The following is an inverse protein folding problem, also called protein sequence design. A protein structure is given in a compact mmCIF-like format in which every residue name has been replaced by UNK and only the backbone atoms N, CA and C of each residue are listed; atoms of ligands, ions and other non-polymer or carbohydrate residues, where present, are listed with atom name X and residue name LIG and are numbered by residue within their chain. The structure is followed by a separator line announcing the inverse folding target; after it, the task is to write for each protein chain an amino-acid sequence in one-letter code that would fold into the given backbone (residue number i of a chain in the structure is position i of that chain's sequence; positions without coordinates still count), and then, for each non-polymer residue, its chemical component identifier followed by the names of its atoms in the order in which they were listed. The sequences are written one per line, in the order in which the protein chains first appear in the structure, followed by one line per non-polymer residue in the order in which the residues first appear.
data_IF_858462534678
#
_entry.id   IF_858462534678
#
_cell.length_a   1.000
_cell.length_b   1.000
_cell.length_c   1.000
_cell.angle_alpha   90.00
_cell.angle_beta   90.00
_cell.angle_gamma   90.00
#
_symmetry.space_group_name_H-M   'P 1'
#
loop_
_entity.id
_entity.type
_entity.pdbx_description
1 polymer ?
#
# COMPACT_ATOMS: atom_id res chain seq x y z
N UNK A 1 -24.12 -7.47 -8.22
CA UNK A 1 -23.07 -6.32 -7.44
C UNK A 1 -22.02 -5.96 -8.32
N UNK A 2 -22.19 -5.65 -9.44
CA UNK A 2 -20.88 -5.45 -10.21
C UNK A 2 -21.47 -3.95 -10.81
N UNK A 3 -22.48 -3.31 -11.22
CA UNK A 3 -22.68 -2.57 -11.79
C UNK A 3 -22.38 -1.31 -10.81
N UNK A 4 -23.57 -1.06 -9.31
CA UNK A 4 -23.22 -0.36 -8.52
C UNK A 4 -22.08 0.18 -8.67
N UNK A 5 -21.06 -0.82 -8.10
CA UNK A 5 -19.53 -0.24 -8.38
C UNK A 5 -19.09 0.48 -9.29
N UNK A 6 -19.04 -0.07 -10.44
CA UNK A 6 -18.63 0.20 -11.76
C UNK A 6 -19.24 1.56 -11.73
N UNK A 7 -20.49 2.09 -11.54
CA UNK A 7 -20.88 3.15 -11.80
C UNK A 7 -20.68 4.43 -10.75
N UNK A 8 -20.25 3.60 -9.88
CA UNK A 8 -19.16 4.30 -8.80
C UNK A 8 -18.11 4.79 -9.07
N UNK A 9 -17.32 3.94 -9.24
CA UNK A 9 -15.74 4.39 -10.12
C UNK A 9 -15.88 5.12 -11.30
N UNK A 10 -16.45 4.97 -12.14
CA UNK A 10 -16.87 5.50 -13.09
C UNK A 10 -17.44 7.07 -12.98
N UNK A 11 -18.38 7.10 -11.90
CA UNK A 11 -18.78 8.89 -11.11
C UNK A 11 -17.50 9.23 -10.42
N UNK A 12 -16.55 8.72 -9.86
CA UNK A 12 -15.52 9.16 -9.28
C UNK A 12 -14.39 9.03 -9.90
N UNK A 13 -14.69 8.81 -11.41
CA UNK A 13 -13.77 9.14 -12.25
C UNK A 13 -13.91 10.20 -13.10
N UNK A 14 -15.02 10.78 -13.17
CA UNK A 14 -15.95 11.78 -13.73
C UNK A 14 -15.43 12.98 -13.00
N UNK A 15 -16.27 12.75 -11.61
CA UNK A 15 -15.85 14.03 -10.75
C UNK A 15 -14.31 13.77 -10.36
N UNK A 16 -13.16 13.29 -10.62
CA UNK A 16 -12.22 13.49 -10.18
C UNK A 16 -11.37 14.17 -11.69
N UNK A 17 -11.68 13.86 -12.83
CA UNK A 17 -11.46 14.45 -13.93
C UNK A 17 -12.10 15.73 -13.80
N UNK A 18 -13.53 16.07 -13.40
CA UNK A 18 -14.20 17.59 -13.48
C UNK A 18 -13.89 18.48 -12.82
N UNK A 19 -13.00 17.88 -11.06
CA UNK A 19 -12.37 18.89 -10.10
C UNK A 19 -10.94 19.12 -10.42
N UNK A 20 -10.28 18.27 -11.24
CA UNK A 20 -8.92 18.60 -12.04
C UNK A 20 -9.23 19.86 -13.39
N UNK A 21 -10.67 20.19 -13.36
CA UNK A 21 -10.82 20.78 -14.45
C UNK A 21 -11.51 22.13 -14.01
N UNK A 22 -11.60 22.73 -12.82
CA UNK A 22 -12.55 23.48 -11.74
C UNK A 22 -11.38 24.30 -10.99
N UNK A 23 -10.37 23.47 -10.41
CA UNK A 23 -9.35 24.12 -9.73
C UNK A 23 -8.17 24.71 -10.26
N UNK A 24 -8.79 25.46 -11.22
CA UNK A 24 -7.72 26.40 -12.34
C UNK A 24 -6.89 27.38 -11.18
N UNK A 25 -6.02 27.25 -10.06
CA UNK A 25 -5.07 27.82 -9.36
C UNK A 25 -3.93 27.00 -9.05
N UNK A 26 -3.86 25.79 -9.44
CA UNK A 26 -2.96 24.89 -8.63
C UNK A 26 -1.99 24.98 -10.36
N UNK A 27 -0.40 24.88 -10.24
CA UNK A 27 0.28 24.87 -11.10
C UNK A 27 0.26 23.27 -12.30
N UNK A 28 -0.91 23.12 -12.05
CA UNK A 28 -0.96 21.59 -12.99
C UNK A 28 -0.81 22.20 -14.51
N UNK A 29 0.01 22.33 -14.86
CA UNK A 29 0.86 21.66 -16.23
C UNK A 29 0.15 20.18 -16.86
N UNK A 30 -0.81 19.66 -17.15
CA UNK A 30 -1.25 18.87 -17.25
C UNK A 30 -0.68 18.80 -19.20
N UNK A 31 0.08 19.62 -18.79
CA UNK A 31 0.96 19.77 -20.68
C UNK A 31 1.60 18.62 -21.03
N UNK A 32 0.74 18.13 -21.57
CA UNK A 32 1.17 16.62 -22.62
C UNK A 32 1.54 15.79 -21.14
N UNK A 33 0.06 14.62 -20.71
CA UNK A 33 0.24 13.36 -20.82
C UNK A 33 1.01 12.01 -21.64
N UNK A 34 2.22 12.49 -21.68
CA UNK A 34 3.20 11.67 -22.75
C UNK A 34 3.48 10.30 -21.66
N UNK A 35 2.68 8.95 -21.40
CA UNK A 35 2.91 7.83 -20.95
C UNK A 35 4.51 7.96 -21.90
N UNK A 36 5.51 7.71 -21.32
CA UNK A 36 6.67 7.15 -21.90
C UNK A 36 6.71 5.91 -21.21
N UNK A 37 6.48 4.94 -21.81
CA UNK A 37 6.53 3.34 -21.61
C UNK A 37 8.37 2.83 -21.04
N UNK A 38 8.29 2.48 -19.82
CA UNK A 38 9.77 2.44 -18.72
C UNK A 38 10.68 1.84 -19.57
N UNK A 39 9.92 0.32 -20.47
CA UNK A 39 10.13 -0.81 -20.83
C UNK A 39 9.27 -1.39 -20.91
N UNK A 40 9.13 -2.50 -19.75
CA UNK A 40 7.62 -3.24 -19.07
C UNK A 40 6.80 -2.25 -18.42
N UNK A 41 7.44 -1.17 -17.74
CA UNK A 41 6.67 -0.14 -17.09
C UNK A 41 5.90 0.32 -17.38
N UNK A 42 5.19 1.69 -16.92
CA UNK A 42 4.81 2.65 -17.36
C UNK A 42 5.11 3.95 -16.70
N UNK A 43 5.22 5.40 -17.14
CA UNK A 43 5.39 6.64 -16.36
C UNK A 43 3.53 6.86 -16.04
N UNK A 44 3.55 7.31 -14.66
CA UNK A 44 2.16 7.69 -14.03
C UNK A 44 2.05 9.44 -13.91
N UNK A 45 1.10 10.25 -14.26
CA UNK A 45 0.87 10.94 -13.40
C UNK A 45 -0.28 10.92 -12.42
N UNK A 46 0.32 11.50 -11.02
CA UNK A 46 -0.03 11.71 -10.01
C UNK A 46 -1.02 12.74 -9.46
N UNK A 47 -2.03 12.33 -9.63
CA UNK A 47 -3.31 13.62 -8.52
C UNK A 47 -2.90 13.00 -6.93
N UNK A 48 -2.41 14.34 -6.56
CA UNK A 48 -2.39 14.53 -4.91
C UNK A 48 -3.74 15.05 -4.24
N UNK A 49 -3.91 14.76 -3.26
CA UNK A 49 -4.71 14.78 -1.74
C UNK A 49 -4.22 14.63 -0.31
N UNK A 50 -3.32 15.69 0.31
CA UNK A 50 -3.21 15.85 1.58
C UNK A 50 -4.44 15.82 2.65
N UNK A 51 -4.67 14.86 3.77
CA UNK A 51 -5.71 15.42 4.36
C UNK A 51 -4.98 15.63 5.80
N UNK A 52 -6.07 15.96 6.73
CA UNK A 52 -5.33 15.94 8.42
C UNK A 52 -5.21 14.85 8.55
N UNK A 53 -5.18 13.98 8.39
CA UNK A 53 -5.48 11.98 9.28
C UNK A 53 -4.77 11.49 7.74
N UNK A 54 -4.13 11.72 6.82
CA UNK A 54 -3.61 10.87 5.64
C UNK A 54 -3.56 11.70 4.28
N UNK A 55 -3.95 10.80 2.93
CA UNK A 55 -3.73 11.05 2.34
C UNK A 55 -4.33 10.43 1.11
N UNK A 56 -4.58 10.97 -0.47
CA UNK A 56 -5.10 10.46 -1.35
C UNK A 56 -4.08 10.61 -2.80
N UNK A 57 -3.91 9.44 -3.27
CA UNK A 57 -2.87 9.57 -4.82
C UNK A 57 -3.29 9.02 -6.05
N UNK A 58 -3.78 9.60 -6.81
CA UNK A 58 -4.46 8.73 -7.93
C UNK A 58 -3.58 9.02 -9.08
N UNK A 59 -2.80 7.97 -9.40
CA UNK A 59 -1.62 7.82 -10.63
C UNK A 59 -2.73 7.20 -11.75
N UNK A 60 -2.49 7.74 -13.41
CA UNK A 60 -3.21 7.20 -14.32
C UNK A 60 -1.85 7.17 -15.22
N UNK A 61 -1.51 5.97 -16.14
CA UNK A 61 -1.49 5.66 -17.36
C UNK A 61 -2.03 5.81 -18.32
N UNK A 62 -1.73 6.09 -19.70
CA UNK A 62 -2.53 6.01 -20.83
C UNK A 62 -1.37 5.67 -21.97
N UNK A 63 -1.41 4.16 -22.88
CA UNK A 63 -0.64 4.11 -24.27
C UNK A 63 -2.06 3.30 -24.88
N UNK A 64 -1.56 3.72 -26.09
CA UNK A 64 -2.19 3.35 -27.61
C UNK A 64 -1.13 3.25 -28.92
N UNK A 65 -2.16 2.89 -29.46
CA UNK A 65 -1.28 2.72 -30.79
C UNK A 65 -2.81 2.99 -32.13
N UNK A 66 -2.50 3.61 -32.96
CA UNK A 66 -3.43 3.61 -34.28
C UNK A 66 -2.70 3.51 -35.26
N UNK A 67 -2.87 2.01 -36.29
CA UNK A 67 -2.40 1.64 -36.96
C UNK A 67 -2.80 2.97 -38.34
N UNK A 68 -2.34 3.31 -39.27
CA UNK A 68 -2.98 4.42 -39.84
C UNK A 68 -3.60 3.47 -41.42
N UNK A 69 -3.15 2.44 -42.32
CA UNK A 69 -3.84 1.55 -42.83
C UNK A 69 -4.93 0.66 -42.63
N UNK A 70 -5.21 0.20 -41.13
CA UNK A 70 -6.23 -0.73 -41.28
C UNK A 70 -7.24 -0.59 -40.35
N UNK A 71 -7.73 0.52 -40.22
CA UNK A 71 -8.64 0.96 -39.23
C UNK A 71 -9.07 0.61 -38.09
N UNK A 72 -7.74 0.32 -37.15
CA UNK A 72 -7.68 -0.22 -35.57
C UNK A 72 -6.46 -0.22 -35.32
N UNK A 73 -6.99 0.19 -33.90
CA UNK A 73 -6.02 0.83 -32.18
C UNK A 73 -6.55 -0.22 -31.75
N UNK A 74 -5.38 0.17 -30.61
CA UNK A 74 -5.53 -0.71 -29.21
C UNK A 74 -5.73 0.45 -28.17
N UNK A 75 -5.90 1.36 -27.36
CA UNK A 75 -6.08 1.85 -25.97
C UNK A 75 -6.19 0.89 -24.94
N UNK A 76 -5.18 1.25 -23.97
CA UNK A 76 -4.61 0.45 -22.88
C UNK A 76 -4.56 1.57 -21.96
N UNK A 77 -5.34 1.64 -20.84
CA UNK A 77 -5.17 2.73 -19.70
C UNK A 77 -4.96 1.61 -17.77
N UNK A 78 -4.15 2.34 -17.20
CA UNK A 78 -4.80 1.97 -16.24
C UNK A 78 -4.22 2.72 -14.93
N UNK A 79 -4.71 2.71 -13.99
CA UNK A 79 -4.78 3.59 -12.62
C UNK A 79 -4.71 3.06 -11.78
N UNK A 80 -3.79 3.36 -10.60
CA UNK A 80 -3.16 3.38 -9.34
C UNK A 80 -4.08 4.06 -8.34
N UNK A 81 -4.67 3.70 -6.95
CA UNK A 81 -4.94 4.51 -6.36
C UNK A 81 -4.28 4.25 -5.34
N UNK A 82 -3.81 5.02 -3.95
CA UNK A 82 -3.31 4.77 -2.74
C UNK A 82 -3.84 5.80 -1.96
N UNK A 83 -4.67 5.38 -0.52
CA UNK A 83 -5.24 5.96 0.38
C UNK A 83 -5.00 5.56 1.60
N UNK A 84 -4.73 6.37 2.66
CA UNK A 84 -4.05 6.31 4.16
C UNK A 84 -4.89 7.24 4.68
N UNK A 85 -5.75 6.72 6.29
CA UNK A 85 -6.26 7.33 6.71
C UNK A 85 -5.94 6.59 8.53
N UNK A 86 -5.24 7.65 9.23
CA UNK A 86 -4.34 7.36 10.61
C UNK A 86 -5.63 7.09 11.66
N UNK A 87 -6.92 7.14 11.21
CA UNK A 87 -8.14 7.64 12.51
C UNK A 87 -7.72 5.94 12.32
N UNK A 88 -7.91 5.17 11.09
CA UNK A 88 -8.08 3.89 11.17
C UNK A 88 -7.29 2.87 10.73
N UNK A 89 -6.38 3.51 10.83
CA UNK A 89 -4.57 3.08 10.23
C UNK A 89 -5.13 1.89 8.85
N UNK A 90 -5.76 2.78 8.02
CA UNK A 90 -6.12 2.11 6.68
C UNK A 90 -5.52 2.85 5.29
N UNK A 91 -4.72 1.54 5.03
CA UNK A 91 -3.85 1.88 3.36
C UNK A 91 -4.42 0.69 2.82
N UNK A 92 -4.74 1.62 1.54
CA UNK A 92 -5.75 0.65 0.70
C UNK A 92 -5.31 1.15 -0.95
N UNK A 93 -4.82 0.28 -1.58
CA UNK A 93 -4.14 0.09 -2.74
C UNK A 93 -5.72 -0.26 -3.78
N UNK A 94 -5.92 0.23 -4.77
CA UNK A 94 -6.46 0.27 -5.85
C UNK A 94 -5.73 0.15 -6.90
N UNK A 95 -5.87 -0.84 -8.12
CA UNK A 95 -5.33 -0.63 -9.59
C UNK A 95 -6.56 -1.03 -10.41
N UNK A 96 -6.67 -0.66 -11.10
CA UNK A 96 -7.60 -0.47 -12.66
C UNK A 96 -7.17 -0.58 -14.01
N UNK A 97 -7.41 -1.95 -14.40
CA UNK A 97 -6.58 -1.52 -15.93
C UNK A 97 -7.51 -1.90 -16.96
N UNK A 98 -7.88 -0.59 -18.12
CA UNK A 98 -9.14 -1.03 -19.43
C UNK A 98 -7.99 -1.26 -20.77
N UNK A 99 -8.71 -2.09 -21.27
CA UNK A 99 -8.05 -2.17 -22.54
C UNK A 99 -9.25 -2.15 -23.43
N UNK A 100 -9.31 -1.29 -24.59
CA UNK A 100 -9.95 -1.52 -26.08
C UNK A 100 -9.28 -1.60 -27.34
N UNK A 101 -9.35 -2.99 -27.68
CA UNK A 101 -9.42 -3.02 -29.63
C UNK A 101 -10.41 -2.73 -30.32
N UNK A 102 -10.37 -1.82 -31.37
CA UNK A 102 -10.78 -1.73 -32.29
C UNK A 102 -10.46 -2.01 -33.74
N UNK A 103 -11.14 -2.84 -34.13
CA UNK A 103 -10.84 -3.07 -36.14
C UNK A 103 -12.03 -2.70 -36.83
N UNK A 104 -11.81 -3.24 -38.24
CA UNK A 104 -12.65 -2.54 -39.48
C UNK A 104 -14.43 -2.74 -38.51
N UNK A 105 -14.14 -3.92 -38.10
CA UNK A 105 -15.37 -4.95 -37.71
C UNK A 105 -16.11 -5.54 -36.70
N UNK A 106 -14.99 -4.84 -35.52
CA UNK A 106 -14.97 -5.31 -34.54
C UNK A 106 -14.48 -4.64 -33.51
N UNK A 107 -15.07 -4.25 -31.74
CA UNK A 107 -14.61 -4.10 -30.91
C UNK A 107 -14.69 -4.76 -29.57
N UNK A 108 -13.78 -4.84 -29.04
CA UNK A 108 -13.90 -5.56 -27.70
C UNK A 108 -13.22 -4.87 -26.40
N UNK A 109 -13.66 -4.64 -25.38
CA UNK A 109 -13.76 -4.10 -24.32
C UNK A 109 -13.16 -5.38 -22.88
N UNK A 110 -12.02 -4.37 -22.49
CA UNK A 110 -11.40 -5.66 -21.04
C UNK A 110 -11.59 -4.58 -19.68
N UNK A 111 -12.50 -4.56 -18.80
CA UNK A 111 -11.87 -3.91 -17.55
C UNK A 111 -11.46 -4.66 -16.33
N UNK A 112 -10.17 -4.88 -15.80
CA UNK A 112 -9.71 -5.47 -14.14
C UNK A 112 -9.41 -4.27 -13.21
N UNK A 113 -9.83 -4.89 -12.18
CA UNK A 113 -9.83 -4.32 -10.98
C UNK A 113 -9.24 -5.35 -10.04
N UNK A 114 -8.51 -4.68 -8.74
CA UNK A 114 -7.87 -5.34 -7.73
C UNK A 114 -8.05 -3.77 -6.79
N UNK A 115 -8.00 -4.63 -5.30
CA UNK A 115 -8.12 -4.27 -4.18
C UNK A 115 -7.50 -5.02 -3.29
N UNK A 116 -6.02 -3.91 -2.64
CA UNK A 116 -5.52 -4.44 -1.37
C UNK A 116 -5.56 -3.17 -0.03
N UNK A 117 -5.66 -3.95 1.17
CA UNK A 117 -5.85 -3.20 2.14
C UNK A 117 -4.90 -3.46 3.12
N UNK A 118 -4.46 -3.13 3.59
CA UNK A 118 -3.15 -3.38 4.99
C UNK A 118 -3.56 -1.91 6.20
N UNK A 119 -3.81 -3.10 7.09
CA UNK A 119 -4.11 -1.91 8.31
C UNK A 119 -3.35 -2.74 9.45
N UNK A 120 -2.20 -1.93 9.73
CA UNK A 120 -1.79 -2.03 11.17
C UNK A 120 -3.11 -1.77 12.55
N UNK A 121 -2.53 -2.66 13.23
CA UNK A 121 -3.72 -2.43 14.24
C UNK A 121 -3.66 -2.48 15.87
N UNK A 122 -1.83 -2.87 16.05
CA UNK A 122 -1.37 -2.72 17.00
C UNK A 122 -0.40 -2.84 17.19
N UNK A 123 0.76 -2.75 18.47
CA UNK A 123 2.31 -3.09 18.43
C UNK A 123 1.94 -4.04 19.68
N UNK A 124 2.85 -5.21 20.12
CA UNK A 124 1.96 -5.89 20.86
C UNK A 124 3.64 -6.33 21.60
N UNK A 125 4.14 -6.49 22.74
CA UNK A 125 4.94 -6.95 23.58
C UNK A 125 4.59 -8.42 23.82
N UNK A 126 5.74 -8.92 23.77
CA UNK A 126 5.05 -10.76 24.00
C UNK A 126 6.73 -11.11 24.69
N UNK A 127 6.36 -12.37 25.00
CA UNK A 127 7.23 -13.36 25.95
C UNK A 127 7.40 -14.64 25.14
N UNK A 128 8.65 -15.25 24.13
CA UNK A 128 8.35 -16.29 24.01
C UNK A 128 8.31 -17.54 24.75
N UNK A 129 7.35 -18.83 24.93
CA UNK A 129 7.25 -19.67 25.54
C UNK A 129 7.52 -21.32 25.47
N UNK A 130 6.97 -20.89 23.89
CA UNK A 130 6.86 -22.30 23.19
C UNK A 130 8.23 -22.57 22.54
N UNK A 131 9.49 -21.82 22.10
CA UNK A 131 10.35 -22.05 21.40
C UNK A 131 9.81 -22.05 19.93
N UNK A 132 8.86 -21.77 19.67
CA UNK A 132 8.97 -20.93 18.48
C UNK A 132 8.99 -19.97 18.31
N UNK A 133 10.07 -19.62 16.78
CA UNK A 133 10.12 -18.17 16.49
C UNK A 133 9.14 -17.09 15.56
N UNK A 134 9.36 -16.05 16.76
CA UNK A 134 8.27 -14.72 16.75
C UNK A 134 6.53 -15.60 17.33
N UNK A 135 5.92 -14.40 17.57
CA UNK A 135 4.95 -14.57 18.05
C UNK A 135 3.34 -15.46 17.85
N UNK A 136 3.34 -16.53 18.81
CA UNK A 136 2.35 -17.58 18.62
C UNK A 136 1.38 -17.09 19.40
N UNK A 137 0.17 -16.61 18.75
CA UNK A 137 -1.35 -16.45 19.57
C UNK A 137 -1.66 -17.50 20.56
N UNK A 138 -1.92 -17.38 21.65
CA UNK A 138 -2.60 -17.66 22.62
C UNK A 138 -1.72 -19.29 22.98
N UNK A 139 -0.46 -19.21 22.88
CA UNK A 139 0.97 -20.00 22.58
C UNK A 139 1.49 -19.44 23.89
N UNK A 140 2.47 -18.17 23.40
CA UNK A 140 3.30 -16.77 23.84
C UNK A 140 2.41 -15.83 24.85
N UNK A 141 3.17 -15.83 25.65
CA UNK A 141 2.73 -14.70 27.06
C UNK A 141 2.95 -12.88 26.58
N UNK A 142 1.47 -12.59 26.37
CA UNK A 142 1.62 -10.99 25.84
C UNK A 142 1.97 -10.40 27.34
N UNK A 143 2.66 -9.31 27.02
CA UNK A 143 3.40 -8.47 28.25
C UNK A 143 2.84 -6.94 28.48
N UNK A 144 2.59 -6.56 27.47
CA UNK A 144 2.10 -5.29 26.34
C UNK A 144 1.34 -5.03 25.45
N UNK A 145 0.60 -4.32 25.47
CA UNK A 145 0.29 -3.88 23.55
C UNK A 145 0.42 -2.54 23.55
N UNK A 146 0.13 -1.84 22.24
CA UNK A 146 -0.45 -0.11 21.67
C UNK A 146 -1.34 -0.64 20.72
N UNK A 147 -2.40 0.45 20.68
CA UNK A 147 -3.28 0.56 19.80
C UNK A 147 -3.03 1.51 18.91
N UNK A 148 -2.83 1.43 17.43
CA UNK A 148 -2.32 2.00 16.49
C UNK A 148 -3.44 3.05 16.15
N UNK A 149 -4.81 2.72 16.07
CA UNK A 149 -6.03 3.16 15.49
C UNK A 149 -6.37 4.67 17.18
N UNK A 150 -5.63 4.53 18.32
CA UNK A 150 -6.06 5.26 19.19
C UNK A 150 -5.20 6.51 19.39
N UNK A 151 -3.72 6.36 18.65
CA UNK A 151 -2.27 7.47 18.51
C UNK A 151 -3.21 8.56 18.03
N UNK A 152 -2.41 9.58 18.42
CA UNK A 152 -2.67 10.95 17.32
C UNK A 152 -1.55 10.82 16.30
N UNK A 153 -1.44 10.82 15.44
CA UNK A 153 -0.65 11.35 14.14
C UNK A 153 -0.61 12.35 13.60
N UNK A 154 0.85 13.06 13.51
CA UNK A 154 0.84 14.25 12.15
C UNK A 154 0.98 13.65 10.79
N UNK A 155 0.68 14.70 9.81
CA UNK A 155 1.18 14.23 8.68
C UNK A 155 1.76 15.22 7.90
N UNK A 156 2.73 14.79 6.89
CA UNK A 156 3.48 15.60 6.31
C UNK A 156 3.37 14.83 4.84
N UNK A 157 3.83 15.72 3.98
CA UNK A 157 3.86 15.45 2.84
C UNK A 157 5.02 16.14 2.06
N UNK A 158 5.68 15.55 1.04
CA UNK A 158 7.08 16.32 0.19
C UNK A 158 6.97 15.44 -0.69
N UNK A 159 7.84 16.24 -2.11
CA UNK A 159 7.78 15.87 -2.97
C UNK A 159 9.32 15.55 -3.45
N UNK A 160 9.80 14.71 -3.94
CA UNK A 160 11.50 14.94 -4.24
C UNK A 160 11.84 14.66 -6.02
N UNK A 161 12.43 15.44 -6.55
CA UNK A 161 12.63 15.27 -8.21
C UNK A 161 14.36 14.24 -7.85
N UNK A 162 13.27 13.68 -9.11
CA UNK A 162 14.69 12.69 -9.58
C UNK A 162 14.65 13.01 -11.19
N UNK A 163 15.92 12.60 -11.34
CA UNK A 163 15.92 12.15 -13.10
C UNK A 163 16.82 10.73 -13.49
N UNK A 164 15.80 10.95 -14.65
CA UNK A 164 16.37 9.16 -15.25
C UNK A 164 16.85 9.64 -16.88
N UNK A 165 16.92 8.91 -18.05
CA UNK A 165 17.58 8.96 -19.39
C UNK A 165 16.10 9.69 -20.19
N UNK A 166 15.11 9.43 -19.45
CA UNK A 166 13.53 10.00 -19.75
C UNK A 166 13.17 11.35 -19.27
N UNK A 167 13.87 11.87 -18.38
CA UNK A 167 13.31 13.27 -18.29
C UNK A 167 13.34 13.35 -16.66
N UNK A 168 12.73 14.24 -16.01
CA UNK A 168 12.61 14.31 -14.47
C UNK A 168 11.18 13.90 -14.12
N UNK A 169 11.25 12.88 -12.94
CA UNK A 169 10.22 12.69 -12.57
C UNK A 169 9.79 13.32 -10.69
N UNK A 170 8.99 12.91 -10.19
CA UNK A 170 8.74 12.57 -8.67
C UNK A 170 8.74 11.47 -7.90
N UNK A 171 9.22 11.40 -6.92
CA UNK A 171 8.46 10.55 -5.98
C UNK A 171 8.06 11.22 -4.65
N UNK A 172 7.23 11.02 -4.60
CA UNK A 172 5.72 11.54 -3.38
C UNK A 172 6.04 10.84 -2.10
N UNK A 173 6.39 11.43 -1.65
CA UNK A 173 6.56 11.13 0.39
C UNK A 173 5.50 11.42 1.15
N UNK A 174 4.63 10.37 1.88
CA UNK A 174 4.22 10.85 3.05
C UNK A 174 4.57 10.29 4.20
N UNK A 175 4.64 11.20 5.05
CA UNK A 175 5.07 10.50 6.24
C UNK A 175 4.15 11.04 7.12
N UNK A 176 3.48 9.62 8.28
CA UNK A 176 2.20 9.36 9.18
C UNK A 176 3.28 9.63 10.05
N UNK A 177 3.36 9.90 10.96
CA UNK A 177 4.59 9.95 12.58
C UNK A 177 3.54 10.18 13.66
N UNK A 178 3.96 9.65 14.74
CA UNK A 178 3.88 9.52 16.51
C UNK A 178 4.98 9.15 16.79
N UNK A 179 5.14 9.57 18.21
CA UNK A 179 6.26 9.27 19.29
C UNK A 179 7.01 8.20 19.07
N UNK A 180 5.68 6.80 19.09
CA UNK A 180 6.06 5.15 19.01
C UNK A 180 6.04 4.79 17.53
N UNK A 181 5.19 5.06 16.61
CA UNK A 181 5.31 4.60 15.54
C UNK A 181 5.15 5.46 14.69
N UNK A 182 5.55 5.04 13.20
CA UNK A 182 5.30 6.00 11.95
C UNK A 182 5.29 5.08 10.56
N UNK A 183 4.77 5.47 9.75
CA UNK A 183 4.51 4.97 7.97
C UNK A 183 5.06 6.59 7.63
N UNK A 184 5.89 5.89 6.50
CA UNK A 184 6.26 6.48 5.46
C UNK A 184 6.64 6.13 3.72
N UNK A 185 5.57 6.22 3.40
CA UNK A 185 4.87 5.97 2.28
C UNK A 185 5.88 6.62 0.52
N UNK A 186 6.34 5.74 -0.14
CA UNK A 186 6.95 6.46 -1.32
C UNK A 186 5.85 5.58 -2.57
N UNK A 187 5.12 6.82 -3.29
CA UNK A 187 5.06 6.65 -4.38
C UNK A 187 5.47 7.33 -5.47
N UNK A 188 5.97 6.50 -6.92
CA UNK A 188 6.95 6.99 -7.60
C UNK A 188 5.95 7.10 -9.22
N UNK A 189 6.16 8.45 -9.91
CA UNK A 189 5.82 8.92 -11.24
C UNK A 189 6.47 7.46 -12.28
N UNK A 190 7.51 7.05 -11.68
CA UNK A 190 8.08 6.40 -12.87
C UNK A 190 9.05 5.25 -12.26
N UNK A 191 10.05 4.49 -12.36
CA UNK A 191 10.53 3.25 -12.03
C UNK A 191 11.62 3.91 -11.86
N UNK A 192 12.26 3.49 -9.95
CA UNK A 192 13.18 4.08 -9.80
C UNK A 192 13.91 3.25 -8.35
N UNK A 193 14.63 3.12 -8.07
CA UNK A 193 15.14 2.91 -6.55
C UNK A 193 15.31 3.62 -5.83
N UNK A 194 14.34 3.62 -4.51
CA UNK A 194 14.12 4.54 -3.27
C UNK A 194 14.41 3.75 -2.10
N UNK A 195 15.59 4.01 -1.64
CA UNK A 195 15.89 3.19 -0.27
C UNK A 195 16.51 1.80 -0.21
N UNK A 196 17.04 1.72 -1.44
CA UNK A 196 17.55 0.05 -1.68
C UNK A 196 16.74 -0.58 -2.36
N UNK A 197 15.25 -0.30 -2.66
CA UNK A 197 14.34 -1.06 -2.99
C UNK A 197 13.56 -0.32 -4.66
N UNK A 198 13.76 -1.18 -5.71
CA UNK A 198 13.17 -0.76 -6.71
C UNK A 198 11.78 -0.56 -7.03
N UNK A 199 10.91 -0.10 -7.43
CA UNK A 199 10.07 0.24 -7.37
C UNK A 199 9.13 0.62 -8.72
N UNK A 200 8.07 -0.04 -9.30
CA UNK A 200 7.72 0.24 -10.45
C UNK A 200 6.29 1.48 -9.90
N UNK A 201 6.10 2.10 -10.89
CA UNK A 201 5.23 3.02 -10.79
C UNK A 201 3.82 3.28 -10.43
N UNK A 202 3.30 1.66 -10.28
CA UNK A 202 2.48 0.94 -10.19
C UNK A 202 2.53 0.66 -8.13
N UNK A 203 3.40 0.88 -7.76
CA UNK A 203 3.77 0.03 -6.49
C UNK A 203 4.04 1.40 -5.63
N UNK A 204 3.82 0.80 -4.22
CA UNK A 204 4.21 1.95 -3.38
C UNK A 204 5.38 0.86 -2.10
N UNK A 205 6.09 1.88 -1.72
CA UNK A 205 7.01 1.47 -0.56
C UNK A 205 7.03 1.98 0.73
N UNK A 206 6.57 1.54 1.89
CA UNK A 206 6.31 1.76 2.94
C UNK A 206 7.23 1.53 3.83
N UNK A 207 8.05 2.48 4.83
CA UNK A 207 8.68 2.42 5.74
C UNK A 207 8.16 2.33 7.23
N UNK A 208 7.78 1.40 7.67
CA UNK A 208 7.23 1.00 8.94
C UNK A 208 8.44 1.38 10.11
N UNK A 209 7.99 2.20 11.26
CA UNK A 209 8.84 2.58 12.31
C UNK A 209 8.34 2.10 13.59
N UNK A 210 9.07 1.63 14.33
CA UNK A 210 8.08 1.52 15.93
C UNK A 210 9.58 1.97 16.84
N UNK A 211 9.47 3.28 17.44
CA UNK A 211 10.43 3.76 18.21
C UNK A 211 9.97 4.04 19.86
N UNK A 212 11.28 3.89 20.81
CA UNK A 212 11.17 4.17 22.20
C UNK A 212 9.77 3.45 22.84
N UNK A 213 9.26 2.32 22.14
CA UNK A 213 8.25 1.51 23.14
C UNK A 213 8.62 0.92 24.37
N UNK A 214 9.76 0.92 24.80
CA UNK A 214 10.08 1.19 26.20
C UNK A 214 10.50 2.12 27.02
N UNK A 215 10.11 2.89 26.38
CA UNK A 215 10.48 4.38 27.25
C UNK A 215 9.10 4.55 27.94
N UNK A 216 8.64 4.14 29.43
CA UNK A 216 6.91 4.55 29.87
C UNK A 216 7.02 6.28 29.61
N UNK A 217 7.49 7.10 29.77
CA UNK A 217 7.31 8.47 29.46
C UNK A 217 6.78 8.18 28.32
N UNK A 218 6.85 7.90 26.95
CA UNK A 218 6.58 8.19 25.66
C UNK A 218 5.11 6.88 25.33
N UNK A 219 5.46 5.97 25.65
CA UNK A 219 4.33 4.46 25.93
C UNK A 219 3.76 4.37 27.15
N UNK A 220 2.97 5.34 27.66
CA UNK A 220 1.92 5.76 28.89
C UNK A 220 1.08 4.55 28.97
N UNK A 221 1.06 3.72 29.71
CA UNK A 221 -0.47 2.69 30.22
C UNK A 221 -1.55 3.81 30.38
N UNK A 222 -2.34 3.42 29.96
CA UNK A 222 -3.77 4.42 29.18
C UNK A 222 -4.33 4.29 31.04
N UNK A 223 -5.13 5.20 31.77
CA UNK A 223 -6.28 4.95 32.82
C UNK A 223 -6.87 3.49 32.97
N UNK A 224 -6.51 2.68 33.86
CA UNK A 224 -7.09 1.50 34.45
C UNK A 224 -6.88 0.36 33.50
N UNK A 225 -5.56 0.60 32.25
CA UNK A 225 -5.59 -0.66 31.53
C UNK A 225 -4.52 -1.23 31.87
N UNK A 226 -4.97 -2.66 31.21
CA UNK A 226 -4.02 -3.86 31.77
C UNK A 226 -3.73 -4.37 30.31
N UNK A 227 -3.23 -5.72 30.05
CA UNK A 227 -3.17 -6.37 28.93
C UNK A 227 -4.30 -7.64 28.86
N UNK A 228 -5.72 -7.65 30.01
CA UNK A 228 -6.13 -8.74 29.90
C UNK A 228 -7.55 -7.52 29.18
N UNK A 229 -7.50 -5.79 29.48
CA UNK A 229 -8.40 -5.06 28.86
C UNK A 229 -8.05 -4.73 27.29
N UNK A 230 -9.81 -4.67 26.66
CA UNK A 230 -8.96 -4.69 24.76
C UNK A 230 -9.33 -3.04 24.33
N UNK A 231 -10.93 -2.96 24.35
CA UNK A 231 -11.84 -2.03 24.37
C UNK A 231 -11.53 -0.59 24.55
N UNK A 232 -10.97 -0.26 25.42
CA UNK A 232 -10.74 1.29 26.04
C UNK A 232 -9.92 1.81 25.67
N UNK A 233 -8.24 1.11 25.65
CA UNK A 233 -7.13 1.52 26.02
C UNK A 233 -6.90 1.67 24.42
N UNK A 234 -5.84 2.38 24.63
CA UNK A 234 -4.77 3.02 23.97
C UNK A 234 -3.11 2.17 23.98
N UNK A 235 -3.15 1.96 25.18
CA UNK A 235 -1.79 1.72 25.54
C UNK A 235 -1.63 0.87 27.07
N UNK A 236 -1.41 -0.50 27.22
CA UNK A 236 -0.67 -0.83 28.68
C UNK A 236 0.48 -0.67 29.18
N UNK A 237 1.17 0.20 28.42
CA UNK A 237 2.37 0.54 29.05
C UNK A 237 3.94 -0.66 28.62
N UNK A 238 4.91 -0.36 28.73
CA UNK A 238 5.39 -1.16 28.43
C UNK A 238 5.78 -2.32 29.61
N UNK A 239 6.03 -3.47 29.13
CA UNK A 239 6.74 -4.68 30.96
C UNK A 239 7.67 -4.34 31.19
N UNK A 240 8.08 -4.64 32.24
CA UNK A 240 9.48 -5.17 33.23
C UNK A 240 10.37 -6.17 32.36
N UNK A 241 9.62 -7.15 31.62
CA UNK A 241 10.47 -8.53 31.58
C UNK A 241 11.64 -7.89 30.60
N UNK A 242 12.51 -8.43 31.04
CA UNK A 242 13.92 -8.50 29.95
C UNK A 242 14.23 -9.29 28.83
N UNK A 243 13.24 -9.91 28.37
CA UNK A 243 12.85 -11.02 27.77
C UNK A 243 11.95 -11.20 26.56
N UNK A 244 11.42 -9.20 27.13
CA UNK A 244 10.02 -9.14 26.04
C UNK A 244 10.60 -8.98 24.28
N UNK A 245 9.84 -8.83 23.72
CA UNK A 245 10.37 -8.69 22.39
C UNK A 245 8.98 -8.22 21.57
N UNK A 246 9.09 -7.40 20.50
CA UNK A 246 7.63 -6.43 20.08
C UNK A 246 7.48 -7.42 18.67
N UNK A 247 6.41 -7.00 17.98
CA UNK A 247 5.43 -7.90 17.22
C UNK A 247 4.61 -6.58 16.68
N UNK A 248 4.31 -6.44 15.47
CA UNK A 248 3.41 -6.31 14.61
C UNK A 248 1.92 -6.68 14.31
N UNK A 249 1.01 -6.24 14.34
CA UNK A 249 -0.43 -7.15 13.97
C UNK A 249 -0.74 -6.20 13.06
N UNK A 250 -1.04 -6.87 11.80
CA UNK A 250 -1.96 -5.87 10.58
C UNK A 250 -2.99 -6.88 10.05
N UNK A 251 -4.23 -6.32 10.14
CA UNK A 251 -5.66 -6.74 9.21
C UNK A 251 -4.65 -6.68 7.41
N UNK A 252 -4.85 -7.68 6.75
CA UNK A 252 -4.76 -7.85 5.66
C UNK A 252 -6.03 -8.26 4.56
N UNK A 253 -6.19 -7.30 3.81
CA UNK A 253 -7.88 -7.85 3.16
C UNK A 253 -7.79 -7.32 1.77
N UNK A 254 -8.17 -8.49 0.72
CA UNK A 254 -8.19 -8.77 -0.56
C UNK A 254 -9.16 -8.88 -1.10
N UNK A 255 -10.27 -7.68 -1.56
CA UNK A 255 -11.57 -8.05 -2.45
C UNK A 255 -11.49 -9.23 -3.31
N UNK A 256 -10.51 -8.79 -4.23
CA UNK A 256 -10.90 -10.48 -5.29
C UNK A 256 -10.58 -11.67 -5.63
N UNK A 257 -9.90 -12.11 -4.89
CA UNK A 257 -9.18 -13.13 -3.98
C UNK A 257 -9.07 -14.00 -2.87
N UNK A 258 -9.35 -15.12 -2.63
CA UNK A 258 -8.33 -15.86 -2.04
C UNK A 258 -7.01 -15.47 -1.82
N UNK A 259 -6.48 -15.10 -0.91
CA UNK A 259 -4.12 -15.38 -1.22
C UNK A 259 -3.78 -16.72 -0.27
N UNK A 260 -3.30 -17.54 -0.70
CA UNK A 260 -2.21 -18.09 0.32
C UNK A 260 -1.03 -17.25 0.53
N UNK A 261 -0.14 -17.03 1.89
CA UNK A 261 0.33 -16.51 2.45
C UNK A 261 1.31 -17.53 2.05
N UNK A 262 2.43 -17.44 1.49
CA UNK A 262 3.58 -18.09 1.48
C UNK A 262 4.59 -17.84 2.52
N UNK A 263 5.37 -18.55 3.08
CA UNK A 263 6.23 -18.18 4.01
C UNK A 263 7.09 -17.10 3.86
N UNK A 264 7.50 -16.74 2.39
CA UNK A 264 8.28 -15.92 1.98
C UNK A 264 8.23 -14.45 1.70
N UNK A 265 7.16 -14.26 2.05
CA UNK A 265 7.33 -12.43 2.16
C UNK A 265 5.89 -12.30 0.53
N UNK A 266 5.63 -12.83 -0.08
CA UNK A 266 4.98 -12.53 -1.44
C UNK A 266 3.23 -12.80 -1.21
N UNK A 267 2.11 -11.79 -1.28
CA UNK A 267 1.07 -12.08 -1.77
C UNK A 267 1.04 -11.73 -3.30
N UNK A 268 0.87 -12.89 -4.11
CA UNK A 268 0.52 -12.13 -5.77
C UNK A 268 -0.38 -12.19 -6.46
N UNK A 269 -1.09 -11.84 -6.80
CA UNK A 269 -2.43 -12.00 -7.37
C UNK A 269 -2.53 -11.91 -9.33
N UNK A 270 -2.03 -12.99 -9.45
CA UNK A 270 -2.20 -13.29 -10.72
C UNK A 270 -3.66 -12.51 -11.79
N UNK A 271 -3.46 -11.60 -12.28
CA UNK A 271 -4.77 -11.68 -12.90
C UNK A 271 -4.87 -12.87 -14.40
N UNK A 272 -6.05 -13.30 -14.54
CA UNK A 272 -6.43 -14.07 -15.97
C UNK A 272 -5.56 -13.76 -17.29
N UNK A 273 -5.52 -12.52 -17.46
CA UNK A 273 -4.72 -12.20 -18.42
C UNK A 273 -3.12 -12.39 -18.24
N UNK A 274 -2.89 -12.93 -17.13
CA UNK A 274 -0.97 -13.10 -17.16
C UNK A 274 -0.48 -12.25 -16.46
N UNK A 275 -0.46 -10.57 -17.32
CA UNK A 275 0.43 -9.77 -17.56
C UNK A 275 0.85 -8.62 -15.93
N UNK A 276 0.40 -8.92 -14.99
CA UNK A 276 0.29 -8.12 -14.18
C UNK A 276 0.19 -8.76 -12.81
N UNK A 277 0.92 -8.69 -11.56
CA UNK A 277 0.89 -9.04 -10.32
C UNK A 277 1.19 -7.82 -9.43
N UNK A 278 -0.24 -8.08 -8.28
CA UNK A 278 -0.82 -7.10 -8.03
C UNK A 278 -0.87 -7.81 -6.34
N UNK A 279 0.66 -7.60 -5.86
CA UNK A 279 0.59 -8.14 -4.65
C UNK A 279 1.37 -7.08 -3.31
N UNK A 280 1.51 -7.85 -2.00
CA UNK A 280 2.17 -7.21 -1.42
C UNK A 280 3.54 -8.17 -0.84
N UNK A 281 4.62 -7.57 -0.33
CA UNK A 281 5.71 -7.87 -0.06
C UNK A 281 6.01 -7.52 0.87
N UNK A 282 6.29 -8.44 1.82
CA UNK A 282 6.78 -7.74 3.39
C UNK A 282 8.34 -8.43 3.48
N UNK A 283 9.27 -7.86 3.54
CA UNK A 283 10.93 -8.09 3.45
C UNK A 283 10.99 -8.49 4.71
N UNK A 284 11.65 -10.05 4.83
CA UNK A 284 12.26 -11.08 5.60
C UNK A 284 13.34 -10.47 6.74
N UNK A 285 13.22 -9.03 6.94
CA UNK A 285 14.26 -8.89 7.35
C UNK A 285 13.83 -7.18 8.13
N UNK A 286 13.86 -6.78 9.23
CA UNK A 286 13.95 -5.23 9.80
C UNK A 286 15.52 -4.52 10.35
N UNK A 287 15.75 -3.69 10.35
CA UNK A 287 16.78 -3.07 11.12
C UNK A 287 16.08 -3.03 12.46
N UNK A 288 16.73 -3.15 13.57
CA UNK A 288 16.73 -2.89 14.65
C UNK A 288 17.95 -2.44 15.85
N UNK A 289 17.66 -1.77 16.49
CA UNK A 289 18.55 -0.65 17.80
C UNK A 289 18.54 -1.41 18.70
N UNK A 290 19.11 -1.92 19.34
CA UNK A 290 18.99 -2.80 20.91
C UNK A 290 19.18 -1.59 21.65
N UNK A 291 18.94 -1.58 23.28
CA UNK A 291 19.32 -0.16 24.20
C UNK A 291 20.52 0.06 24.50
N UNK A 292 21.40 -1.01 24.34
CA UNK A 292 22.67 -0.97 24.13
C UNK A 292 23.80 -0.56 23.51
N UNK A 293 23.23 -0.82 22.27
CA UNK A 293 24.36 -0.07 21.28
C UNK A 293 23.51 0.71 20.04
N UNK A 294 23.96 1.85 19.89
CA UNK A 294 23.56 2.68 18.73
C UNK A 294 24.00 2.03 17.21
N UNK A 295 24.47 0.82 17.00
CA UNK A 295 24.16 0.08 15.88
C UNK A 295 22.96 -0.37 15.48
N UNK A 296 22.45 -0.23 14.06
CA UNK A 296 21.79 -0.87 13.73
C UNK A 296 21.65 -2.81 13.50
N UNK A 297 21.25 -3.50 13.50
CA UNK A 297 21.49 -5.02 13.28
C UNK A 297 20.32 -5.84 12.52
N UNK A 298 20.33 -6.33 11.18
CA UNK A 298 19.46 -6.97 10.81
C UNK A 298 19.09 -8.12 11.61
N UNK A 299 17.49 -7.66 11.86
CA UNK A 299 16.52 -8.92 12.65
C UNK A 299 15.64 -10.01 11.45
N UNK A 300 15.44 -10.96 11.97
CA UNK A 300 14.57 -11.86 10.80
C UNK A 300 13.22 -11.07 11.55
N UNK A 301 12.14 -11.23 10.43
CA UNK A 301 10.50 -11.07 10.55
C UNK A 301 10.34 -12.57 10.34
N UNK A 302 9.28 -12.43 11.58
CA UNK A 302 9.04 -13.93 11.85
C UNK A 302 7.12 -13.51 11.27
N UNK A 303 6.50 -14.04 10.24
CA UNK A 303 5.41 -13.39 9.76
C UNK A 303 4.19 -14.63 9.96
N UNK A 304 3.65 -14.48 11.14
CA UNK A 304 2.68 -16.29 11.32
C UNK A 304 1.35 -15.14 10.51
N UNK A 305 0.04 -15.69 10.23
CA UNK A 305 -1.28 -15.51 9.67
C UNK A 305 -2.43 -16.59 10.45
N UNK A 306 -3.22 -16.08 11.02
CA UNK A 306 -4.28 -16.41 11.31
C UNK A 306 -5.47 -15.93 10.01
N UNK A 307 -6.50 -17.03 9.76
CA UNK A 307 -7.82 -16.94 8.94
C UNK A 307 -8.65 -16.52 9.84
N UNK A 308 -8.67 -16.88 10.96
CA UNK A 308 -10.06 -16.88 11.83
C UNK A 308 -9.79 -15.53 12.56
N UNK A 309 -10.42 -14.99 11.96
CA UNK A 309 -10.69 -13.37 12.58
C UNK A 309 -11.82 -13.34 13.46
N UNK A 310 -12.29 -14.06 14.07
CA UNK A 310 -13.10 -14.27 15.33
C UNK A 310 -12.49 -13.86 16.39
N UNK A 311 -12.70 -12.10 16.67
CA UNK A 311 -13.05 -11.59 17.82
C UNK A 311 -12.05 -11.34 19.40
N UNK A 312 -10.92 -11.62 18.81
CA UNK A 312 -10.01 -11.69 19.86
C UNK A 312 -8.86 -10.92 19.90
N UNK A 313 -8.61 -10.19 18.92
CA UNK A 313 -7.53 -9.88 17.99
C UNK A 313 -7.74 -8.13 18.08
N UNK A 314 -7.16 -7.33 17.93
CA UNK A 314 -7.38 -5.42 17.95
C UNK A 314 -7.86 -5.24 16.95
N UNK A 315 -8.32 -6.07 16.04
CA UNK A 315 -9.38 -6.05 14.95
C UNK A 315 -10.33 -6.43 14.89
N UNK A 316 -11.37 -6.01 13.96
CA UNK A 316 -12.33 -7.19 13.59
C UNK A 316 -12.33 -6.95 11.87
N UNK A 317 -12.79 -8.20 11.01
CA UNK A 317 -12.93 -8.21 9.82
C UNK A 317 -14.59 -8.07 9.70
N UNK A 318 -15.62 -7.69 10.59
CA UNK A 318 -16.47 -7.92 10.49
C UNK A 318 -17.11 -7.48 8.78
N UNK A 319 -17.97 -8.46 8.36
CA UNK A 319 -18.51 -7.53 6.44
C UNK A 319 -17.82 -8.43 5.19
N UNK A 320 -16.41 -9.16 5.97
CA UNK A 320 -15.89 -9.03 4.56
C UNK A 320 -16.15 -10.96 3.75
N UNK A 321 -16.33 -11.77 3.03
CA UNK A 321 -16.17 -12.96 2.79
C UNK A 321 -14.89 -13.96 3.72
N UNK A 322 -15.49 -14.96 4.16
CA UNK A 322 -14.53 -15.96 4.13
C UNK A 322 -12.97 -16.27 3.69
N UNK A 323 -12.00 -16.22 3.56
CA UNK A 323 -10.78 -16.35 2.90
C UNK A 323 -10.42 -15.05 2.65
N UNK A 324 -11.21 -13.62 2.49
CA UNK A 324 -11.08 -12.62 1.75
C UNK A 324 -9.68 -11.74 2.98
N UNK A 325 -9.35 -12.15 4.12
CA UNK A 325 -9.05 -10.91 5.30
C UNK A 325 -8.23 -12.26 6.27
N UNK A 326 -7.42 -11.61 6.63
CA UNK A 326 -6.11 -12.74 7.05
C UNK A 326 -5.58 -11.54 7.88
N UNK A 327 -5.31 -11.80 9.37
CA UNK A 327 -4.53 -11.29 10.32
C UNK A 327 -2.89 -11.55 9.86
N UNK A 328 -2.39 -10.77 9.62
CA UNK A 328 -0.82 -11.17 9.57
C UNK A 328 0.13 -10.15 10.91
N UNK A 329 1.20 -11.05 11.37
CA UNK A 329 1.43 -10.60 12.77
C UNK A 329 3.63 -10.79 12.20
N UNK A 330 3.66 -9.56 12.27
CA UNK A 330 5.54 -9.21 11.49
C UNK A 330 5.97 -9.65 13.34
N UNK A 331 6.98 -10.26 13.32
CA UNK A 331 7.44 -10.51 14.89
C UNK A 331 8.84 -10.14 14.61
N UNK A 332 9.53 -9.42 15.48
CA UNK A 332 11.34 -9.34 15.03
C UNK A 332 11.99 -9.61 15.76
N UNK A 333 12.77 -10.35 15.87
CA UNK A 333 14.13 -11.13 16.13
C UNK A 333 14.62 -10.28 16.93
N UNK A 334 14.29 -9.72 18.25
CA UNK A 334 15.24 -8.74 18.83
C UNK A 334 14.69 -8.68 20.02
N UNK A 335 15.23 -8.52 21.55
CA UNK A 335 14.88 -8.50 22.85
C UNK A 335 15.29 -7.40 23.20
N UNK A 336 14.06 -6.40 23.21
CA UNK A 336 13.57 -5.18 23.77
C UNK A 336 14.51 -4.22 23.13
N UNK A 337 14.26 -3.85 21.72
CA UNK A 337 14.67 -2.86 20.75
C UNK A 337 14.30 -1.96 21.06
N UNK A 338 14.86 -0.47 21.09
CA UNK A 338 14.82 1.04 21.32
C UNK A 338 14.14 1.25 19.71
N UNK A 339 14.64 0.63 18.72
CA UNK A 339 14.00 0.79 17.29
C UNK A 339 13.58 -0.30 16.39
N UNK A 340 12.67 -0.25 15.99
CA UNK A 340 12.38 -0.88 14.50
C UNK A 340 12.05 -0.94 13.49
N UNK A 341 12.77 -1.15 12.14
CA UNK A 341 12.37 -0.37 11.16
C UNK A 341 12.38 -1.48 9.94
N UNK A 342 10.97 -1.65 9.10
CA UNK A 342 10.95 -2.32 8.02
C UNK A 342 10.09 -1.76 7.10
N UNK A 343 10.29 -2.56 5.70
CA UNK A 343 9.70 -1.75 4.59
C UNK A 343 8.96 -2.19 3.46
N UNK A 344 8.21 -3.08 3.65
CA UNK A 344 6.57 -3.94 3.17
C UNK A 344 6.85 -2.74 1.61
N UNK A 345 6.50 -3.33 0.65
CA UNK A 345 5.76 -2.76 -0.40
C UNK A 345 4.59 -3.37 -0.94
N UNK A 346 3.59 -2.36 -1.46
CA UNK A 346 1.95 -2.81 -2.18
C UNK A 346 1.98 -2.12 -3.38
N UNK A 347 1.31 -3.20 -4.47
CA UNK A 347 1.05 -2.60 -5.52
C UNK A 347 1.31 -3.41 -6.63
N UNK A 348 0.78 -2.79 -8.21
CA UNK A 348 1.08 -3.53 -9.39
C UNK A 348 2.64 -3.21 -9.79
N UNK A 349 3.58 -4.44 -10.03
CA UNK A 349 4.55 -4.64 -10.66
C UNK A 349 4.30 -5.29 -12.17
N UNK A 350 5.28 -5.17 -12.72
CA UNK A 350 4.85 -5.73 -14.14
C UNK A 350 5.69 -7.25 -13.81
N UNK A 351 4.89 -7.89 -14.32
CA UNK A 351 5.54 -9.59 -14.48
C UNK A 351 6.75 -9.88 -15.50
N UNK A 352 7.89 -10.21 -15.06
CA UNK A 352 9.14 -9.93 -15.07
C UNK A 352 9.29 -10.37 -16.75
N UNK A 353 8.58 -10.47 -17.69
CA UNK A 353 8.31 -10.84 -19.03
C UNK A 353 8.05 -10.59 -20.24
N UNK A 354 8.11 -9.49 -20.43
CA UNK A 354 7.28 -7.96 -21.53
C UNK A 354 8.10 -7.17 -21.79
N UNK A 355 9.39 -7.19 -22.24
CA UNK A 355 9.88 -5.94 -23.44
C UNK A 355 9.04 -5.29 -24.73
N UNK A 356 8.58 -4.25 -24.62
CA UNK A 356 7.24 -4.17 -25.84
C UNK A 356 7.62 -2.19 -26.12
N UNK A 357 8.42 -1.61 -26.18
CA UNK A 357 8.30 -0.68 -26.82
C UNK A 357 7.04 0.33 -27.55
N UNK A 358 5.99 1.61 -26.54
CA UNK A 358 5.24 2.07 -26.94
C UNK A 358 4.83 3.05 -27.96
N UNK A 359 4.19 4.01 -28.32
CA UNK A 359 3.35 5.00 -29.01
C UNK A 359 3.08 6.15 -27.99
N UNK A 360 3.52 7.00 -28.18
CA UNK A 360 2.64 8.02 -27.56
C UNK A 360 1.33 8.71 -28.39
N UNK A 361 0.21 8.78 -27.41
CA UNK A 361 -0.96 9.36 -27.78
C UNK A 361 -1.65 10.83 -27.25
N UNK A 362 -1.55 11.68 -28.17
CA UNK A 362 -1.43 13.22 -27.54
C UNK A 362 -2.82 13.02 -26.81
N UNK A 363 -2.66 13.75 -26.18
CA UNK A 363 -4.19 14.25 -24.84
C UNK A 363 -6.11 14.46 -25.50
N UNK A 364 -5.55 14.77 -26.39
CA UNK A 364 -6.16 15.37 -26.87
C UNK A 364 -7.52 14.34 -27.48
N UNK A 365 -6.58 13.28 -27.97
CA UNK A 365 -7.86 11.93 -28.68
C UNK A 365 -8.46 11.19 -27.69
N UNK A 366 -7.64 11.26 -26.46
CA UNK A 366 -8.27 10.64 -25.23
C UNK A 366 -9.54 11.05 -24.86
N UNK A 367 -9.79 12.44 -24.68
CA UNK A 367 -10.92 13.48 -24.24
C UNK A 367 -11.63 12.99 -25.24
N UNK A 368 -11.76 12.93 -26.38
CA UNK A 368 -12.81 12.31 -27.73
C UNK A 368 -12.93 11.03 -27.68
N UNK A 369 -11.75 9.75 -27.57
CA UNK A 369 -12.58 8.75 -26.97
C UNK A 369 -13.06 8.01 -25.92
N UNK A 370 -12.90 8.72 -24.81
CA UNK A 370 -13.97 8.81 -23.82
C UNK A 370 -15.04 9.59 -23.78
N UNK A 371 -15.07 10.62 -24.41
CA UNK A 371 -16.81 10.81 -24.93
C UNK A 371 -17.55 10.10 -26.16
N UNK A 372 -16.66 9.90 -26.94
CA UNK A 372 -17.56 8.76 -27.38
C UNK A 372 -17.82 7.45 -26.96
N UNK A 373 -16.75 6.79 -26.31
CA UNK A 373 -17.56 5.99 -25.23
C UNK A 373 -18.55 5.96 -24.31
N UNK A 374 -18.65 7.22 -24.00
CA UNK A 374 -20.41 7.84 -23.23
C UNK A 374 -21.36 8.18 -24.20
N UNK A 375 -21.28 8.16 -25.42
CA UNK A 375 -22.13 8.61 -26.44
C UNK A 375 -23.07 7.62 -27.34
N UNK A 376 -22.09 6.05 -27.18
CA UNK A 376 -22.63 5.28 -27.61
C UNK A 376 -22.81 3.80 -26.18
#
# INVERSE_FOLDING_TARGET
MNKLLFTFLATLLLVTLASALTQQEADAAFGAVVSASLGDDAARTYLKLKTLTGFLAIGVSINGTVAGAANSGSFQSDSTVFTFDSNTMNYLFAYSKTKLDFGSFSASASANAYFLNYRPTAIIEYKETNGEQGFQFGKDTILGWVRLDKLKYTVSDESQSFNNEKGAFKVNIYEVKNDIFSMMFYITEAPVSVAGNDLSAGQSKIDISINNYYDSNINKKSLLCDVTSKTICSSTGPSSDPESRLAVSALFINANANFDLNTQGDINVKTSDDNISVGFNWIGHADVKATATDKSVAATVSTNSNSTVNGNFFATANGFAEGSAQILIHSFDAVRPNSVVWDPSMGAGPSSNNSGLKVAIPTLMIIISVLVALLF
#
